data_IF_784665506236
#
_entry.id   IF_784665506236
#
_cell.length_a   1.000
_cell.length_b   1.000
_cell.length_c   1.000
_cell.angle_alpha   90.00
_cell.angle_beta   90.00
_cell.angle_gamma   90.00
#
_symmetry.space_group_name_H-M   'P 1'
#
loop_
_entity.id
_entity.type
_entity.pdbx_description
1 polymer ?
#
# COMPACT_ATOMS: atom_id res chain seq x y z
N UNK A 1 -16.85 28.49 -31.09
CA UNK A 1 -16.84 26.99 -30.91
C UNK A 1 -15.47 26.56 -30.15
N UNK A 2 -15.45 25.91 -28.84
CA UNK A 2 -14.24 25.95 -28.14
C UNK A 2 -14.63 24.62 -27.48
N UNK A 3 -13.95 23.36 -28.12
CA UNK A 3 -13.62 22.10 -27.72
C UNK A 3 -13.41 22.19 -26.05
N UNK A 4 -14.00 21.34 -25.05
CA UNK A 4 -14.02 21.42 -23.65
C UNK A 4 -12.88 19.69 -24.02
N UNK A 5 -12.07 19.35 -23.60
CA UNK A 5 -10.88 18.72 -23.96
C UNK A 5 -11.38 17.77 -22.10
N UNK A 6 -12.06 16.80 -22.67
CA UNK A 6 -12.42 15.51 -21.63
C UNK A 6 -11.02 15.10 -20.79
N UNK A 7 -11.12 15.34 -19.39
CA UNK A 7 -9.95 14.26 -19.29
C UNK A 7 -10.98 12.72 -18.62
N UNK A 8 -10.08 11.69 -18.61
CA UNK A 8 -10.15 10.36 -18.42
C UNK A 8 -10.78 10.34 -17.23
N UNK A 9 -11.59 9.91 -16.60
CA UNK A 9 -12.20 9.62 -15.44
C UNK A 9 -11.05 8.78 -14.81
N UNK A 10 -10.88 8.91 -13.17
CA UNK A 10 -9.64 8.44 -12.16
C UNK A 10 -9.62 6.77 -12.42
N UNK A 11 -10.43 6.42 -12.91
CA UNK A 11 -10.21 4.31 -12.68
C UNK A 11 -9.62 4.16 -14.23
N UNK A 12 -9.44 5.16 -15.54
CA UNK A 12 -8.97 4.40 -16.68
C UNK A 12 -7.09 4.21 -16.45
N UNK A 13 -6.78 5.61 -15.94
CA UNK A 13 -5.88 5.24 -15.10
C UNK A 13 -4.53 4.32 -14.60
N UNK A 14 -6.22 3.48 -13.72
CA UNK A 14 -5.42 2.62 -13.04
C UNK A 14 -5.46 1.26 -14.07
N UNK A 15 -6.50 1.02 -14.96
CA UNK A 15 -6.55 0.21 -15.88
C UNK A 15 -5.18 -0.05 -17.13
N UNK A 16 -5.30 1.24 -17.47
CA UNK A 16 -4.02 1.33 -18.31
C UNK A 16 -2.45 1.01 -17.72
N UNK A 17 -2.16 1.31 -16.83
CA UNK A 17 -1.11 0.60 -15.79
C UNK A 17 -1.07 -1.28 -15.76
N UNK A 18 -1.99 -1.83 -15.53
CA UNK A 18 -2.24 -3.19 -15.29
C UNK A 18 -2.25 -3.48 -17.16
N UNK A 19 -2.43 -2.73 -17.94
CA UNK A 19 -2.71 -3.33 -19.37
C UNK A 19 -1.07 -3.36 -19.99
N UNK A 20 -0.44 -2.13 -19.75
CA UNK A 20 0.77 -1.69 -20.34
C UNK A 20 2.59 -2.95 -19.83
N UNK A 21 2.01 -3.68 -19.20
CA UNK A 21 2.85 -4.61 -18.67
C UNK A 21 2.32 -6.07 -18.99
N UNK A 22 1.90 -6.37 -19.94
CA UNK A 22 1.51 -7.66 -20.86
C UNK A 22 1.97 -8.16 -21.62
N UNK A 23 2.52 -7.25 -22.60
CA UNK A 23 3.07 -7.05 -24.14
C UNK A 23 4.44 -7.48 -24.34
N UNK A 24 5.18 -7.65 -23.60
CA UNK A 24 6.60 -7.72 -23.58
C UNK A 24 7.35 -8.90 -23.40
N UNK A 25 6.99 -10.20 -23.56
CA UNK A 25 7.28 -11.49 -23.44
C UNK A 25 7.06 -12.55 -24.97
N UNK A 26 7.19 -11.84 -25.74
CA UNK A 26 7.48 -12.92 -27.67
C UNK A 26 8.55 -13.04 -28.31
N UNK A 27 9.73 -14.27 -27.41
CA UNK A 27 10.98 -14.35 -28.42
C UNK A 27 11.35 -15.84 -28.99
N UNK A 28 11.87 -15.48 -29.70
CA UNK A 28 12.89 -16.47 -30.47
C UNK A 28 14.34 -16.77 -30.97
N UNK A 29 14.88 -17.71 -30.65
CA UNK A 29 16.09 -18.03 -30.15
C UNK A 29 17.53 -18.33 -31.75
N UNK A 30 18.49 -19.07 -31.68
CA UNK A 30 19.69 -19.45 -32.37
C UNK A 30 20.84 -18.79 -33.13
N UNK A 31 21.68 -18.88 -32.93
CA UNK A 31 22.54 -20.29 -31.76
C UNK A 31 23.84 -20.19 -32.25
N UNK A 32 25.07 -20.36 -31.12
CA UNK A 32 26.06 -21.43 -31.56
C UNK A 32 27.17 -20.38 -31.53
N UNK A 33 28.61 -20.43 -30.46
CA UNK A 33 30.18 -19.78 -30.95
C UNK A 33 31.23 -19.71 -30.53
N UNK A 34 31.97 -21.53 -29.80
CA UNK A 34 33.51 -21.30 -29.76
C UNK A 34 33.88 -20.58 -28.37
N UNK A 35 35.31 -21.24 -27.81
CA UNK A 35 35.67 -21.03 -26.74
C UNK A 35 36.68 -20.09 -26.44
N UNK A 36 37.02 -19.64 -25.12
CA UNK A 36 37.96 -18.15 -24.73
C UNK A 36 38.18 -18.26 -23.16
N UNK A 37 39.35 -18.31 -22.82
CA UNK A 37 39.78 -18.21 -21.73
C UNK A 37 39.60 -17.06 -20.75
N UNK A 38 39.46 -17.08 -19.35
CA UNK A 38 39.87 -16.74 -18.49
C UNK A 38 39.62 -15.28 -18.13
N UNK A 39 38.45 -14.72 -17.66
CA UNK A 39 38.84 -14.06 -16.45
C UNK A 39 37.04 -13.66 -15.46
N UNK A 40 37.62 -13.74 -14.21
CA UNK A 40 36.47 -13.55 -13.27
C UNK A 40 35.88 -12.09 -13.18
N UNK A 41 34.50 -11.84 -13.56
CA UNK A 41 34.17 -10.51 -13.34
C UNK A 41 33.98 -10.37 -11.93
N UNK A 42 34.88 -9.12 -10.99
CA UNK A 42 34.71 -9.14 -9.50
C UNK A 42 33.11 -8.56 -9.55
N UNK A 43 31.90 -9.52 -9.47
CA UNK A 43 30.62 -9.20 -9.18
C UNK A 43 30.47 -8.64 -7.23
N UNK A 44 30.50 -6.86 -7.85
CA UNK A 44 29.87 -6.54 -6.78
C UNK A 44 28.84 -6.69 -6.35
N UNK A 45 28.44 -7.84 -5.54
CA UNK A 45 26.65 -8.32 -5.05
C UNK A 45 26.45 -7.16 -4.11
N UNK A 46 25.75 -5.80 -4.70
CA UNK A 46 25.02 -5.03 -3.81
C UNK A 46 23.88 -6.09 -2.75
N UNK A 47 24.38 -5.41 -1.09
CA UNK A 47 23.79 -6.14 -0.92
C UNK A 47 21.98 -6.36 -0.63
N UNK A 48 21.95 -7.03 -1.53
CA UNK A 48 20.23 -7.84 -1.33
C UNK A 48 20.38 -8.94 -0.41
N UNK A 49 20.76 -8.32 1.32
CA UNK A 49 20.58 -9.77 1.97
C UNK A 49 19.08 -10.07 2.28
N UNK A 50 18.84 -11.27 2.26
CA UNK A 50 17.88 -11.84 2.70
C UNK A 50 17.74 -12.09 4.04
N UNK A 51 17.99 -11.11 5.37
CA UNK A 51 17.32 -11.40 6.32
C UNK A 51 15.98 -9.93 6.87
N UNK A 52 15.33 -11.35 7.34
CA UNK A 52 14.16 -10.97 7.56
C UNK A 52 13.76 -9.83 7.72
N UNK A 53 13.51 -8.61 7.15
CA UNK A 53 13.55 -7.30 7.66
C UNK A 53 12.41 -7.02 9.05
N UNK A 54 13.12 -6.60 10.33
CA UNK A 54 12.41 -6.44 11.46
C UNK A 54 10.72 -6.25 10.98
N UNK A 55 9.77 -6.75 11.78
CA UNK A 55 8.31 -6.59 11.14
C UNK A 55 8.05 -4.84 12.09
N UNK A 56 7.33 -4.51 11.08
CA UNK A 56 6.64 -3.11 11.80
C UNK A 56 5.81 -3.54 13.06
N UNK A 57 5.74 -2.56 13.86
CA UNK A 57 5.24 -2.87 15.27
C UNK A 57 4.78 -1.74 15.53
N UNK A 58 3.71 -1.68 16.51
CA UNK A 58 2.97 -0.48 17.46
C UNK A 58 2.93 -1.10 18.77
N UNK A 59 3.42 -0.28 19.70
CA UNK A 59 3.90 -0.59 21.27
C UNK A 59 3.75 -2.77 21.24
N UNK A 60 4.75 -2.40 20.51
CA UNK A 60 5.32 -4.07 20.71
C UNK A 60 4.44 -5.24 19.75
N UNK A 61 3.12 -4.90 19.58
CA UNK A 61 2.46 -6.12 18.57
C UNK A 61 2.77 -5.94 16.99
N UNK A 62 2.44 -6.61 16.14
CA UNK A 62 2.85 -6.56 14.79
C UNK A 62 1.77 -6.81 13.99
N UNK A 63 1.92 -7.40 12.69
CA UNK A 63 1.07 -8.26 11.82
C UNK A 63 1.04 -9.99 12.48
N UNK A 64 -0.15 -10.17 12.24
CA UNK A 64 0.01 -11.72 12.07
C UNK A 64 1.31 -12.48 11.48
N UNK A 65 2.25 -13.13 12.50
CA UNK A 65 3.56 -13.53 12.06
C UNK A 65 3.20 -15.13 11.04
N UNK A 66 1.68 -15.68 11.37
CA UNK A 66 1.50 -16.97 10.56
C UNK A 66 0.36 -16.90 9.50
N UNK A 67 0.16 -15.25 9.68
CA UNK A 67 -0.80 -15.00 7.75
C UNK A 67 0.13 -15.83 6.54
N UNK A 68 -0.39 -16.25 5.27
CA UNK A 68 0.51 -16.36 4.33
C UNK A 68 0.01 -15.14 3.54
N UNK A 69 -0.77 -14.38 3.45
CA UNK A 69 -0.74 -13.59 2.50
C UNK A 69 -0.34 -12.14 3.54
N UNK A 70 1.05 -11.62 3.30
CA UNK A 70 1.74 -10.48 3.90
C UNK A 70 2.63 -9.66 3.02
N UNK A 71 2.46 -8.73 2.69
CA UNK A 71 3.66 -7.88 2.41
C UNK A 71 4.30 -6.33 3.29
N UNK A 72 5.49 -5.97 3.58
CA UNK A 72 5.88 -4.79 4.14
C UNK A 72 6.48 -3.91 3.25
N UNK A 73 6.69 -2.94 3.24
CA UNK A 73 6.93 -1.43 2.42
C UNK A 73 7.36 -0.76 2.99
N UNK A 74 7.91 0.43 2.84
CA UNK A 74 8.44 1.37 3.77
C UNK A 74 8.98 2.82 2.29
N UNK A 75 8.80 3.69 2.77
CA UNK A 75 8.91 4.96 1.91
C UNK A 75 9.29 6.21 2.91
N UNK A 76 10.56 7.34 2.10
CA UNK A 76 10.78 8.92 2.66
C UNK A 76 9.77 9.70 2.31
N UNK A 77 9.34 10.21 3.04
CA UNK A 77 8.30 11.68 2.68
C UNK A 77 9.27 12.99 3.52
N UNK A 78 9.24 13.59 2.44
CA UNK A 78 10.33 15.20 2.68
C UNK A 78 9.18 15.74 3.13
N UNK A 79 8.30 15.73 4.64
CA UNK A 79 7.39 16.38 4.98
C UNK A 79 7.67 16.47 6.12
N UNK A 80 7.21 17.58 7.10
CA UNK A 80 6.99 17.48 8.49
C UNK A 80 6.01 16.18 9.27
N UNK A 81 6.53 15.82 10.19
CA UNK A 81 5.71 14.25 10.94
C UNK A 81 4.47 14.76 11.33
N UNK A 82 3.81 15.95 11.66
CA UNK A 82 2.66 15.98 11.94
C UNK A 82 1.61 16.31 10.41
N UNK A 83 2.34 16.66 9.32
CA UNK A 83 1.48 17.01 8.27
C UNK A 83 1.96 15.28 7.48
N UNK A 84 2.49 14.60 8.05
CA UNK A 84 2.10 13.21 7.44
C UNK A 84 1.05 11.90 8.29
N UNK A 85 1.85 12.57 9.51
CA UNK A 85 0.42 11.86 10.82
C UNK A 85 -1.00 12.75 10.25
N UNK A 86 -0.90 13.68 10.15
CA UNK A 86 -2.35 13.72 9.80
C UNK A 86 -2.72 13.71 8.95
N UNK A 87 -2.32 13.41 7.37
CA UNK A 87 -2.73 12.77 6.19
C UNK A 87 -3.58 11.31 6.50
N UNK A 88 -2.68 10.83 7.29
CA UNK A 88 -2.81 9.11 7.81
C UNK A 88 -4.27 8.99 8.95
N UNK A 89 -4.37 9.92 9.88
CA UNK A 89 -4.82 9.98 11.27
C UNK A 89 -6.63 10.68 10.45
N UNK A 90 -6.71 11.70 9.45
CA UNK A 90 -7.54 12.29 9.31
C UNK A 90 -8.20 11.41 8.45
N UNK A 91 -8.46 10.15 8.67
CA UNK A 91 -9.40 9.42 7.41
C UNK A 91 -10.71 9.83 6.89
N UNK A 92 -11.68 10.65 6.98
CA UNK A 92 -12.32 11.29 6.65
C UNK A 92 -12.30 11.72 4.98
N UNK A 93 -10.97 12.74 5.55
CA UNK A 93 -10.33 13.34 3.89
C UNK A 93 -9.30 12.46 2.98
N UNK A 94 -9.29 11.05 3.49
CA UNK A 94 -8.34 10.01 2.37
C UNK A 94 -9.22 10.21 1.15
N UNK A 95 -10.43 10.42 0.87
CA UNK A 95 -11.17 10.05 -0.67
C UNK A 95 -10.25 11.63 -1.38
N UNK A 96 -10.06 12.81 -0.41
CA UNK A 96 -9.26 14.26 -1.21
C UNK A 96 -7.58 13.60 -1.76
N UNK A 97 -7.12 12.31 -1.49
CA UNK A 97 -5.64 12.27 -1.81
C UNK A 97 -5.34 11.25 -1.63
N UNK A 98 -6.12 10.17 -1.40
CA UNK A 98 -5.96 8.61 -1.56
C UNK A 98 -7.19 8.01 -2.83
N UNK A 99 -6.26 7.82 -4.18
CA UNK A 99 -6.88 7.57 -5.22
C UNK A 99 -7.96 6.50 -5.46
N UNK A 100 -7.94 5.28 -5.19
CA UNK A 100 -8.86 3.70 -4.57
C UNK A 100 -10.26 4.16 -3.49
N UNK A 101 -9.53 4.86 -2.48
CA UNK A 101 -11.12 5.47 -1.67
C UNK A 101 -11.96 6.28 -1.75
N UNK A 102 -13.18 5.54 -1.86
CA UNK A 102 -14.31 6.60 -2.44
C UNK A 102 -14.77 7.02 -1.52
N UNK A 103 -15.22 6.38 -0.28
CA UNK A 103 -15.93 6.95 0.46
C UNK A 103 -15.71 6.35 1.92
N UNK A 104 -15.72 7.24 3.25
CA UNK A 104 -15.09 7.41 4.74
C UNK A 104 -15.75 7.57 5.72
N UNK A 105 -16.34 6.86 6.74
CA UNK A 105 -17.10 7.21 7.88
C UNK A 105 -17.04 6.51 8.85
N UNK A 106 -16.70 7.37 9.90
CA UNK A 106 -16.40 7.80 11.27
C UNK A 106 -17.32 7.18 11.92
N UNK A 107 -17.14 5.90 12.66
CA UNK A 107 -18.16 4.91 13.35
C UNK A 107 -17.98 5.56 15.04
N UNK A 108 -17.24 6.30 15.32
CA UNK A 108 -17.40 6.58 16.69
C UNK A 108 -16.54 8.08 16.30
N UNK A 109 -17.31 9.19 17.75
CA UNK A 109 -16.81 10.96 18.14
C UNK A 109 -15.19 10.86 18.56
N UNK A 110 -15.18 12.17 18.12
CA UNK A 110 -13.81 12.93 18.60
C UNK A 110 -12.35 11.92 18.36
N UNK A 111 -10.95 12.44 19.27
CA UNK A 111 -10.00 12.03 18.60
C UNK A 111 -9.84 10.97 18.03
N UNK A 112 -9.09 10.90 17.11
CA UNK A 112 -8.52 9.65 16.49
C UNK A 112 -7.80 8.95 17.99
N UNK A 113 -8.40 7.27 18.29
CA UNK A 113 -7.42 7.24 19.58
C UNK A 113 -7.48 5.39 19.39
N UNK A 114 -7.08 4.67 20.10
CA UNK A 114 -7.46 3.43 20.45
C UNK A 114 -8.49 2.97 20.82
N UNK A 115 -9.90 2.42 19.84
CA UNK A 115 -10.70 1.79 20.28
C UNK A 115 -11.43 2.78 19.16
N UNK A 116 -10.80 4.42 18.09
CA UNK A 116 -11.40 4.60 16.94
C UNK A 116 -11.68 3.49 16.08
N UNK A 117 -12.77 3.76 15.24
CA UNK A 117 -13.34 2.77 14.51
C UNK A 117 -14.11 3.97 13.44
N UNK A 118 -13.50 3.25 11.72
CA UNK A 118 -14.24 4.01 10.43
C UNK A 118 -14.35 2.40 9.19
N UNK A 119 -15.76 2.93 8.73
CA UNK A 119 -15.83 2.43 7.87
C UNK A 119 -15.55 3.03 6.49
N UNK A 120 -14.77 2.22 5.23
CA UNK A 120 -14.67 2.86 3.92
C UNK A 120 -14.85 2.35 2.86
N UNK A 121 -14.61 2.41 1.77
CA UNK A 121 -14.98 2.17 0.49
C UNK A 121 -14.04 2.20 -0.67
N UNK A 122 -13.64 0.89 -1.27
CA UNK A 122 -12.80 1.01 -2.63
C UNK A 122 -13.13 -0.64 -3.74
N UNK A 123 -13.12 0.34 -4.46
CA UNK A 123 -13.23 -0.84 -5.41
C UNK A 123 -12.23 -1.77 -6.21
N UNK A 124 -12.62 -2.70 -6.21
CA UNK A 124 -11.40 -4.02 -6.94
C UNK A 124 -11.71 -4.31 -8.03
N UNK A 125 -10.73 -4.18 -8.84
CA UNK A 125 -10.65 -4.05 -10.37
C UNK A 125 -11.14 -6.26 -10.47
N UNK A 126 -11.52 -6.49 -11.47
CA UNK A 126 -12.03 -8.03 -11.76
C UNK A 126 -10.23 -8.75 -11.61
N UNK A 127 -9.91 -9.72 -11.38
CA UNK A 127 -9.05 -10.62 -11.25
C UNK A 127 -9.07 -12.45 -11.35
N UNK A 128 -8.34 -12.94 -11.93
CA UNK A 128 -8.53 -14.48 -12.14
C UNK A 128 -8.89 -14.86 -10.99
N UNK A 129 -9.28 -14.76 -9.46
CA UNK A 129 -9.63 -15.48 -8.55
C UNK A 129 -10.91 -14.67 -8.12
N UNK A 130 -10.94 -13.72 -8.33
CA UNK A 130 -12.56 -12.82 -7.90
C UNK A 130 -13.37 -11.77 -8.75
N UNK A 131 -14.47 -11.86 -9.10
CA UNK A 131 -15.31 -10.99 -9.85
C UNK A 131 -14.61 -9.36 -9.54
N UNK A 132 -15.36 -8.39 -9.70
CA UNK A 132 -15.10 -6.94 -9.73
C UNK A 132 -15.89 -6.76 -8.78
N UNK A 133 -15.66 -5.75 -7.06
CA UNK A 133 -16.41 -5.71 -6.40
C UNK A 133 -16.25 -4.18 -5.80
N UNK A 134 -16.74 -4.40 -5.00
CA UNK A 134 -16.87 -2.74 -3.81
C UNK A 134 -16.59 -3.31 -2.69
N UNK A 135 -15.03 -3.32 -2.21
CA UNK A 135 -14.69 -3.72 -0.87
C UNK A 135 -15.23 -2.52 0.27
N UNK A 136 -16.78 -3.25 1.12
CA UNK A 136 -16.93 -1.96 2.74
C UNK A 136 -15.67 -2.59 3.81
N UNK A 137 -15.00 -1.71 3.71
CA UNK A 137 -13.75 -2.15 5.19
C UNK A 137 -13.89 -1.27 6.41
N UNK A 138 -14.28 -2.34 7.09
CA UNK A 138 -14.63 -1.62 8.35
C UNK A 138 -13.14 -1.59 9.21
N UNK A 139 -12.48 -0.63 9.63
CA UNK A 139 -10.77 -0.38 10.28
C UNK A 139 -10.86 -0.18 11.82
N UNK A 140 -11.00 -0.88 12.92
CA UNK A 140 -10.84 -0.87 14.12
C UNK A 140 -9.66 -0.73 14.62
N UNK A 141 -9.07 0.50 15.26
CA UNK A 141 -7.68 0.84 15.87
C UNK A 141 -7.49 0.27 16.93
N UNK A 142 -6.66 -0.63 17.06
CA UNK A 142 -6.45 -1.88 18.53
C UNK A 142 -5.02 -0.75 19.18
N UNK A 143 -4.33 -0.03 18.07
CA UNK A 143 -3.23 0.82 19.17
C UNK A 143 -3.13 1.73 18.41
N UNK A 144 -2.38 2.85 19.43
CA UNK A 144 -2.13 4.01 18.75
C UNK A 144 -1.36 4.48 19.60
N UNK A 145 0.02 5.50 19.21
CA UNK A 145 1.38 6.20 19.23
C UNK A 145 1.35 6.70 19.04
N UNK A 146 1.06 8.34 19.23
CA UNK A 146 0.80 9.81 18.68
C UNK A 146 2.07 9.84 18.01
N UNK A 147 2.36 10.61 16.75
CA UNK A 147 3.29 10.77 15.66
C UNK A 147 4.32 9.72 16.21
N UNK A 148 3.94 8.13 15.99
CA UNK A 148 4.89 7.19 16.16
C UNK A 148 4.10 5.87 15.67
N UNK A 149 3.22 5.56 15.98
CA UNK A 149 2.72 4.12 14.99
C UNK A 149 1.09 4.16 15.29
N UNK A 150 0.58 3.23 14.62
CA UNK A 150 -1.14 3.44 14.72
C UNK A 150 -0.82 1.38 14.16
N UNK A 151 -2.03 0.63 14.87
CA UNK A 151 -2.26 -0.96 14.13
C UNK A 151 -3.71 -0.55 14.37
N UNK A 152 -4.10 -1.08 13.52
CA UNK A 152 -5.66 -1.56 12.83
C UNK A 152 -5.86 -3.08 12.60
N UNK A 153 -7.63 -3.41 12.91
CA UNK A 153 -7.34 -4.36 12.36
C UNK A 153 -9.11 -4.57 11.76
N UNK A 154 -9.55 -5.34 11.14
CA UNK A 154 -11.02 -5.83 10.80
C UNK A 154 -10.75 -6.25 9.49
N UNK A 155 -12.75 -6.10 9.24
CA UNK A 155 -13.15 -7.21 8.04
C UNK A 155 -12.84 -5.99 6.81
N UNK A 156 -12.69 -6.54 5.46
CA UNK A 156 -13.11 -6.13 4.37
C UNK A 156 -14.07 -7.17 3.85
N UNK A 157 -14.94 -6.65 3.01
CA UNK A 157 -16.43 -7.39 2.93
C UNK A 157 -16.77 -6.90 1.20
N UNK A 158 -16.69 -7.85 0.74
CA UNK A 158 -17.78 -7.69 -1.00
C UNK A 158 -18.25 -9.02 -1.47
N UNK A 159 -18.65 -8.75 -2.47
CA UNK A 159 -19.31 -10.36 -3.08
C UNK A 159 -18.69 -11.17 -3.52
N UNK A 160 -18.64 -11.90 -2.47
CA UNK A 160 -18.32 -13.26 -2.40
C UNK A 160 -17.08 -13.23 -1.37
N UNK A 161 -16.61 -12.33 -1.20
CA UNK A 161 -15.08 -11.66 -0.82
C UNK A 161 -15.19 -11.29 0.97
N UNK A 162 -14.47 -12.39 1.54
CA UNK A 162 -14.49 -11.69 2.57
C UNK A 162 -12.44 -11.90 2.88
N UNK A 163 -12.39 -10.58 3.45
CA UNK A 163 -10.82 -10.51 3.93
C UNK A 163 -10.58 -10.23 5.61
N UNK A 164 -10.04 -10.84 6.36
CA UNK A 164 -9.62 -10.22 7.94
C UNK A 164 -8.33 -9.23 7.73
N UNK A 165 -8.30 -8.22 7.98
CA UNK A 165 -6.79 -7.72 8.17
C UNK A 165 -6.54 -7.52 9.19
N UNK A 166 -4.89 -7.06 9.74
CA UNK A 166 -4.56 -6.77 10.45
C UNK A 166 -3.19 -5.78 9.88
N UNK A 167 -3.38 -4.62 9.99
CA UNK A 167 -1.92 -3.19 9.29
C UNK A 167 -1.62 -2.91 10.34
N UNK A 168 -0.13 -2.70 10.25
CA UNK A 168 0.51 -1.42 11.03
C UNK A 168 1.16 -0.68 10.29
N UNK A 169 1.12 0.46 10.91
CA UNK A 169 1.90 1.85 10.24
C UNK A 169 2.64 2.32 11.60
N UNK A 170 4.10 2.88 10.83
CA UNK A 170 5.49 3.29 11.64
C UNK A 170 6.16 4.54 10.78
N UNK A 171 6.13 5.62 11.93
CA UNK A 171 6.65 7.25 11.50
C UNK A 171 7.62 7.42 12.28
N UNK A 172 8.96 7.30 11.55
CA UNK A 172 10.53 7.52 12.55
C UNK A 172 10.69 8.70 11.64
N UNK A 173 11.19 9.89 12.55
CA UNK A 173 11.95 11.16 11.64
C UNK A 173 13.48 10.49 11.69
N UNK A 174 13.70 11.33 10.36
CA UNK A 174 14.98 10.60 9.47
C UNK A 174 15.18 11.98 9.31
N UNK A 175 16.48 12.31 8.82
CA UNK A 175 17.18 13.39 8.12
C UNK A 175 16.89 13.69 6.73
N UNK A 176 16.21 14.50 6.67
CA UNK A 176 15.69 14.80 5.08
C UNK A 176 13.36 14.54 5.22
N UNK A 177 12.98 13.83 6.11
CA UNK A 177 11.61 13.94 6.65
C UNK A 177 11.43 12.43 7.50
N UNK A 178 10.66 12.11 7.29
CA UNK A 178 9.57 11.20 7.91
C UNK A 178 9.84 9.61 6.92
N UNK A 179 10.78 8.56 7.68
CA UNK A 179 10.18 7.01 7.15
C UNK A 179 9.17 6.70 7.52
N UNK A 180 8.41 6.44 7.05
CA UNK A 180 7.08 5.68 6.79
C UNK A 180 7.05 4.17 6.66
N UNK A 181 6.94 2.86 7.15
CA UNK A 181 6.96 1.83 7.20
C UNK A 181 5.42 1.65 7.47
N UNK A 182 5.16 0.80 6.16
CA UNK A 182 3.65 -0.19 6.95
C UNK A 182 3.71 -1.66 6.48
N UNK A 183 3.20 -2.45 7.03
CA UNK A 183 3.12 -3.71 7.17
C UNK A 183 1.64 -4.26 7.32
N UNK A 184 1.01 -4.92 6.13
CA UNK A 184 -0.26 -5.40 6.19
C UNK A 184 -0.45 -7.48 6.15
N UNK A 185 -1.01 -7.71 7.09
CA UNK A 185 -1.72 -9.28 6.75
C UNK A 185 -2.98 -9.33 6.19
N UNK A 186 -3.37 -10.58 5.90
CA UNK A 186 -4.46 -11.26 5.08
C UNK A 186 -5.10 -12.54 5.52
N UNK A 187 -6.22 -12.48 5.99
CA UNK A 187 -6.09 -14.10 6.35
C UNK A 187 -7.89 -14.25 5.68
N UNK A 188 -8.36 -14.93 5.11
CA UNK A 188 -9.76 -15.54 4.30
C UNK A 188 -9.96 -16.69 3.30
N UNK A 189 -10.76 -17.73 3.04
CA UNK A 189 -10.02 -18.35 2.00
C UNK A 189 -9.98 -18.05 0.60
N UNK A 190 -10.97 -17.32 0.30
CA UNK A 190 -10.74 -16.32 -1.22
C UNK A 190 -9.39 -15.97 -1.47
N UNK A 191 -8.22 -15.07 -0.22
CA UNK A 191 -7.12 -14.70 -0.44
C UNK A 191 -6.10 -15.48 0.03
N UNK A 192 -6.33 -16.86 0.42
CA UNK A 192 -5.56 -17.94 0.74
C UNK A 192 -5.42 -19.04 -0.42
N UNK A 193 -6.54 -18.90 -1.57
CA UNK A 193 -6.66 -19.83 -2.58
C UNK A 193 -5.89 -19.40 -3.33
N UNK A 194 -5.35 -18.18 -3.65
CA UNK A 194 -4.58 -17.82 -4.35
C UNK A 194 -2.94 -16.82 -3.85
N UNK A 195 -2.92 -17.23 -2.79
CA UNK A 195 -1.70 -16.69 -2.00
C UNK A 195 -0.57 -15.70 -2.83
N UNK A 196 0.06 -16.29 -4.17
CA UNK A 196 0.64 -15.34 -4.69
C UNK A 196 0.25 -13.97 -5.50
N UNK A 197 -1.01 -14.10 -5.93
CA UNK A 197 -1.84 -12.90 -6.15
C UNK A 197 -2.43 -12.10 -5.34
N UNK A 198 -2.42 -12.99 -4.28
CA UNK A 198 -3.19 -11.85 -2.93
C UNK A 198 -1.97 -11.23 -2.76
N UNK A 199 -1.27 -11.73 -2.43
CA UNK A 199 0.46 -10.76 -2.36
C UNK A 199 0.91 -10.11 -2.98
N UNK A 200 0.52 -9.97 -4.38
CA UNK A 200 1.10 -9.12 -5.24
C UNK A 200 0.12 -8.06 -5.21
N UNK A 201 -1.43 -8.54 -5.11
CA UNK A 201 -2.18 -7.32 -5.20
C UNK A 201 -2.36 -6.33 -3.82
N UNK A 202 -1.83 -7.15 -2.72
CA UNK A 202 -1.86 -6.19 -1.22
C UNK A 202 -0.27 -5.56 -1.43
N UNK A 203 1.06 -5.73 -2.01
CA UNK A 203 2.17 -5.29 -2.84
C UNK A 203 1.60 -4.25 -3.19
N UNK A 204 0.96 -3.90 -4.39
CA UNK A 204 0.72 -2.73 -5.29
C UNK A 204 -0.23 -2.10 -4.54
N UNK A 205 -1.05 -2.50 -3.87
CA UNK A 205 -1.86 -1.46 -2.92
C UNK A 205 -1.26 -0.78 -1.72
N UNK A 206 -0.39 -1.11 -1.27
CA UNK A 206 0.49 -0.83 -0.40
C UNK A 206 1.85 0.49 -0.70
N UNK A 207 2.29 0.20 -1.54
CA UNK A 207 2.98 0.64 -2.16
C UNK A 207 2.43 1.97 -3.24
N UNK A 208 1.31 1.99 -3.81
CA UNK A 208 0.78 2.75 -4.21
C UNK A 208 -0.08 4.25 -3.15
N UNK A 209 -0.59 3.35 -1.94
CA UNK A 209 -0.68 4.54 -0.78
C UNK A 209 0.21 5.07 -0.35
N UNK A 210 1.31 4.19 0.14
CA UNK A 210 2.74 4.69 0.41
C UNK A 210 3.33 6.09 -0.48
N UNK A 211 3.21 5.60 -1.63
CA UNK A 211 3.59 7.07 -3.42
C UNK A 211 2.57 7.92 -3.02
N UNK A 212 0.96 7.74 -2.86
CA UNK A 212 0.29 8.34 -2.68
C UNK A 212 0.25 9.92 -1.72
N UNK A 213 0.20 9.12 -0.36
CA UNK A 213 0.37 9.58 1.02
C UNK A 213 1.71 10.48 0.91
N UNK A 214 3.18 10.28 0.70
CA UNK A 214 4.22 10.92 -0.07
C UNK A 214 3.93 12.14 -0.66
N UNK A 215 3.20 11.79 -1.85
CA UNK A 215 2.43 12.98 -2.78
C UNK A 215 2.01 14.45 -2.10
N UNK A 216 0.64 14.09 -1.40
CA UNK A 216 -0.19 14.54 -0.70
C UNK A 216 0.56 15.34 0.45
N UNK A 217 1.45 15.10 1.37
CA UNK A 217 2.48 15.48 2.13
C UNK A 217 3.34 16.36 2.08
N UNK A 218 4.20 15.97 0.76
CA UNK A 218 4.89 16.80 0.17
C UNK A 218 4.79 18.01 -0.51
N UNK A 219 3.31 18.31 -1.56
CA UNK A 219 2.86 19.22 -1.84
C UNK A 219 2.28 20.01 -0.45
N UNK A 220 1.47 19.42 0.37
CA UNK A 220 1.55 20.26 1.50
C UNK A 220 2.21 21.07 2.63
N UNK A 221 3.35 20.00 1.94
CA UNK A 221 4.95 21.18 2.89
C UNK A 221 5.01 22.14 2.33
N UNK A 222 5.19 22.00 1.14
CA UNK A 222 5.96 23.25 -0.30
C UNK A 222 5.08 24.50 -0.29
N UNK A 223 3.36 24.22 0.17
CA UNK A 223 2.43 25.29 0.02
C UNK A 223 1.85 25.81 1.37
N UNK A 224 3.11 25.79 2.43
CA UNK A 224 3.26 26.31 3.79
C UNK A 224 3.97 27.52 3.99
N UNK A 225 3.42 28.77 4.07
CA UNK A 225 4.63 29.86 4.22
C UNK A 225 5.30 29.27 5.80
N UNK A 226 6.78 30.13 4.89
CA UNK A 226 8.03 29.89 6.19
C UNK A 226 8.04 30.95 7.22
#
# INVERSE_FOLDING_TARGET
MRRRRCGLPRQERFRDLVTQLSDADEGRAVVSGLLGSAATPAGAAGPHSPHPATSVTCRGEGVDPDALVRHRTEITINAPLSTVWKLQTDVERWPSWQSPVETVERLDHGRFRTGSAFRWTMPIPPNPSTPATDLEITSTVRQLKHHACIRWTGPAIGEGLRIDGVHVWSFIKVKGGVRVRTEETHTGPQVEADVPTATELLREGLEAWLRELKSAAEARAHNRPR
#
